data_IF_318088693883
#
_entry.id   IF_318088693883
#
_cell.length_a   1.000
_cell.length_b   1.000
_cell.length_c   1.000
_cell.angle_alpha   90.00
_cell.angle_beta   90.00
_cell.angle_gamma   90.00
#
_symmetry.space_group_name_H-M   'P 1'
#
loop_
_entity.id
_entity.type
_entity.pdbx_description
1 polymer ?
#
# COMPACT_ATOMS: atom_id res chain seq x y z
N UNK A 1 -24.16 -2.42 -26.34
CA UNK A 1 -23.70 -1.59 -25.99
C UNK A 1 -22.47 -1.35 -25.06
N UNK A 2 -21.78 -2.39 -25.07
CA UNK A 2 -20.90 -2.37 -23.80
C UNK A 2 -18.65 -1.86 -24.78
N UNK A 3 -18.59 -2.57 -25.74
CA UNK A 3 -17.71 -1.96 -26.57
C UNK A 3 -17.53 -0.95 -26.88
N UNK A 4 -18.41 0.37 -27.42
CA UNK A 4 -18.27 1.43 -27.00
C UNK A 4 -17.68 2.20 -25.80
N UNK A 5 -18.10 1.58 -24.36
CA UNK A 5 -17.79 2.29 -23.57
C UNK A 5 -16.18 1.60 -22.81
N UNK A 6 -16.25 0.50 -23.72
CA UNK A 6 -14.13 0.18 -23.47
C UNK A 6 -13.79 1.27 -24.43
N UNK A 7 -14.28 1.67 -25.09
CA UNK A 7 -12.91 2.43 -26.33
C UNK A 7 -12.67 3.79 -25.62
N UNK A 8 -13.79 4.15 -24.96
CA UNK A 8 -13.74 5.89 -24.08
C UNK A 8 -13.07 5.42 -22.95
N UNK A 9 -13.13 4.36 -22.36
CA UNK A 9 -12.14 4.31 -21.19
C UNK A 9 -11.07 4.02 -21.72
N UNK A 10 -10.44 3.93 -22.53
CA UNK A 10 -8.98 3.50 -23.14
C UNK A 10 -8.35 4.75 -23.70
N UNK A 11 -9.33 5.90 -24.49
CA UNK A 11 -9.04 7.08 -24.82
C UNK A 11 -8.83 8.01 -23.21
N UNK A 12 -9.74 7.99 -22.84
CA UNK A 12 -9.48 8.52 -21.39
C UNK A 12 -8.11 8.56 -20.45
N UNK A 13 -7.75 6.69 -20.75
CA UNK A 13 -6.05 6.89 -20.19
C UNK A 13 -4.90 7.07 -20.73
N UNK A 14 -5.20 7.55 -22.39
CA UNK A 14 -4.00 8.04 -22.94
C UNK A 14 -3.77 9.78 -22.58
N UNK A 15 -4.87 9.97 -22.76
CA UNK A 15 -4.89 11.57 -22.37
C UNK A 15 -4.31 12.38 -20.95
N UNK A 16 -5.14 10.95 -19.93
CA UNK A 16 -4.29 11.40 -18.66
C UNK A 16 -2.95 10.97 -18.41
N UNK A 17 -2.47 9.87 -19.15
CA UNK A 17 -1.16 9.95 -19.78
C UNK A 17 0.05 10.77 -20.15
N UNK A 18 -0.68 11.51 -20.64
CA UNK A 18 0.20 12.90 -21.32
C UNK A 18 -0.12 14.13 -20.41
N UNK A 19 -1.12 13.99 -19.55
CA UNK A 19 -1.29 14.73 -18.80
C UNK A 19 -0.51 14.75 -17.42
N UNK A 20 0.15 13.01 -16.88
CA UNK A 20 1.37 12.96 -16.21
C UNK A 20 2.49 13.33 -16.86
N UNK A 21 2.67 13.48 -17.79
CA UNK A 21 4.23 13.80 -18.32
C UNK A 21 4.72 15.00 -18.73
N UNK A 22 3.35 15.97 -18.52
CA UNK A 22 3.54 17.24 -18.26
C UNK A 22 3.60 18.07 -16.72
N UNK A 23 3.13 17.06 -16.14
CA UNK A 23 3.28 17.66 -14.50
C UNK A 23 4.72 17.51 -13.58
N UNK A 24 5.44 16.96 -14.56
CA UNK A 24 7.13 16.78 -13.73
C UNK A 24 7.75 18.14 -13.62
N UNK A 25 6.92 19.41 -14.08
CA UNK A 25 7.71 20.55 -14.05
C UNK A 25 7.62 21.92 -13.10
N UNK A 26 6.80 21.05 -12.15
CA UNK A 26 6.07 22.28 -10.70
C UNK A 26 6.16 21.62 -9.56
N UNK A 27 7.47 22.30 -9.05
CA UNK A 27 7.67 22.90 -7.51
C UNK A 27 6.65 22.05 -6.19
N UNK A 28 6.44 20.74 -6.33
CA UNK A 28 5.20 20.54 -5.35
C UNK A 28 6.19 19.27 -4.98
N UNK A 29 7.39 19.10 -4.74
CA UNK A 29 7.68 17.72 -4.14
C UNK A 29 7.69 17.17 -2.61
N UNK A 30 7.87 18.52 -2.14
CA UNK A 30 6.85 18.36 -0.73
C UNK A 30 5.74 17.61 -0.13
N UNK A 31 5.24 18.02 -0.78
CA UNK A 31 3.30 17.32 -0.62
C UNK A 31 2.99 16.03 -1.69
N UNK A 32 4.39 15.90 -2.44
CA UNK A 32 4.69 14.57 -2.75
C UNK A 32 4.72 13.58 -1.43
N UNK A 33 5.99 13.61 -1.63
CA UNK A 33 6.70 12.81 -0.41
C UNK A 33 5.73 12.81 0.95
N UNK A 34 4.91 13.54 1.58
CA UNK A 34 4.46 14.02 2.54
C UNK A 34 2.92 12.90 2.36
N UNK A 35 2.46 12.87 1.10
CA UNK A 35 1.24 12.02 0.89
C UNK A 35 1.49 10.32 1.22
N UNK A 36 2.71 10.17 0.82
CA UNK A 36 3.77 8.83 0.72
C UNK A 36 3.80 8.53 1.92
N UNK A 37 4.42 9.26 2.46
CA UNK A 37 5.30 9.12 3.84
C UNK A 37 3.37 8.58 4.96
N UNK A 38 2.59 9.47 4.83
CA UNK A 38 1.66 9.44 5.45
C UNK A 38 0.79 7.93 4.66
N UNK A 39 0.29 7.51 4.05
CA UNK A 39 0.16 6.42 3.16
C UNK A 39 1.32 5.37 3.61
N UNK A 40 2.42 5.24 4.04
CA UNK A 40 3.34 4.31 4.72
C UNK A 40 3.07 4.39 6.02
N UNK A 41 2.33 4.99 6.67
CA UNK A 41 2.30 5.28 8.37
C UNK A 41 0.43 4.49 8.68
N UNK A 42 -0.32 4.66 7.16
CA UNK A 42 -1.79 4.05 7.34
C UNK A 42 -1.53 2.69 7.56
N UNK A 43 -0.76 1.93 6.13
CA UNK A 43 -0.07 0.68 5.58
C UNK A 43 0.38 0.42 7.27
N UNK A 44 1.33 1.01 8.25
CA UNK A 44 2.02 -0.12 9.18
C UNK A 44 0.66 -0.18 10.23
N UNK A 45 -0.54 0.48 10.67
CA UNK A 45 -1.56 0.74 11.52
C UNK A 45 -2.33 -0.65 11.09
N UNK A 46 -2.53 -0.38 9.88
CA UNK A 46 -3.27 -1.76 8.64
C UNK A 46 -2.08 -3.10 8.90
N UNK A 47 -1.05 -3.34 9.39
CA UNK A 47 -0.59 -4.26 9.24
C UNK A 47 -0.58 -5.20 10.51
N UNK A 48 -0.84 -3.59 11.46
CA UNK A 48 -0.65 -4.00 13.19
C UNK A 48 -1.92 -3.96 13.23
N UNK A 49 -2.78 -4.46 12.76
CA UNK A 49 -4.86 -4.87 13.05
C UNK A 49 -4.24 -6.38 12.48
N UNK A 50 -4.13 -6.47 11.04
CA UNK A 50 -3.92 -7.95 11.01
C UNK A 50 -3.47 -8.80 11.22
N UNK A 51 -1.99 -8.40 11.70
CA UNK A 51 -1.23 -9.18 13.02
C UNK A 51 -2.42 -9.15 14.21
N UNK A 52 -2.81 -8.92 14.81
CA UNK A 52 -3.70 -8.75 15.67
C UNK A 52 -5.06 -9.60 15.69
N UNK A 53 -5.33 -9.53 14.49
CA UNK A 53 -6.54 -10.35 14.07
C UNK A 53 -6.02 -11.92 13.82
N UNK A 54 -4.90 -12.08 12.52
CA UNK A 54 -3.75 -13.19 13.12
C UNK A 54 -3.80 -13.91 14.34
N UNK A 55 -3.39 -13.49 15.69
CA UNK A 55 -2.81 -13.62 16.36
C UNK A 55 -4.28 -13.84 17.59
N UNK A 56 -5.74 -13.39 17.79
CA UNK A 56 -6.71 -13.64 18.17
C UNK A 56 -7.37 -14.93 17.30
N UNK A 57 -6.93 -15.47 16.07
CA UNK A 57 -7.91 -16.63 15.60
C UNK A 57 -6.39 -17.52 16.54
N UNK A 58 -5.81 -17.54 16.39
CA UNK A 58 -4.61 -18.39 16.34
C UNK A 58 -4.30 -18.60 17.97
N UNK A 59 -4.46 -17.94 18.80
CA UNK A 59 -5.29 -18.10 20.20
C UNK A 59 -6.31 -18.89 20.70
N UNK A 60 -7.56 -18.59 19.52
CA UNK A 60 -8.82 -19.26 19.28
C UNK A 60 -8.94 -20.71 18.81
N UNK A 61 -7.73 -20.70 17.89
CA UNK A 61 -7.33 -21.93 17.51
C UNK A 61 -6.48 -23.07 18.68
N UNK A 62 -5.66 -22.59 19.15
CA UNK A 62 -5.06 -22.98 20.29
C UNK A 62 -5.48 -23.83 21.16
N UNK A 63 -6.89 -23.03 21.76
CA UNK A 63 -8.33 -22.99 23.03
C UNK A 63 -8.63 -24.10 22.05
N UNK A 64 -9.21 -24.62 21.51
CA UNK A 64 -9.55 -25.74 20.50
C UNK A 64 -11.21 -24.77 20.37
N UNK A 65 -11.64 -23.13 20.58
CA UNK A 65 -13.11 -22.83 20.94
C UNK A 65 -12.64 -22.20 19.00
N UNK A 66 -12.16 -22.52 17.91
CA UNK A 66 -12.50 -22.63 16.56
C UNK A 66 -11.52 -23.68 15.95
N UNK A 67 -12.75 -23.96 14.99
CA UNK A 67 -12.20 -25.29 13.94
C UNK A 67 -12.24 -24.88 12.31
N UNK A 68 -12.02 -23.59 12.38
CA UNK A 68 -11.55 -22.75 11.41
C UNK A 68 -10.51 -22.69 11.22
N UNK A 69 -9.68 -23.90 10.36
CA UNK A 69 -7.97 -23.79 10.23
C UNK A 69 -7.88 -22.76 9.28
N UNK A 70 -9.19 -22.84 8.28
CA UNK A 70 -8.95 -21.70 6.61
C UNK A 70 -8.75 -20.36 7.53
N UNK A 71 -9.90 -19.92 8.33
CA UNK A 71 -9.98 -18.89 8.47
C UNK A 71 -8.17 -18.12 9.34
N UNK A 72 -7.40 -19.17 9.91
CA UNK A 72 -6.37 -18.90 10.65
C UNK A 72 -5.56 -18.55 9.90
N UNK A 73 -5.04 -19.43 8.53
CA UNK A 73 -4.33 -19.88 7.65
C UNK A 73 -4.44 -18.49 6.70
N UNK A 74 -5.80 -17.96 6.20
CA UNK A 74 -5.85 -16.88 5.58
C UNK A 74 -5.49 -15.48 6.23
N UNK A 75 -5.99 -15.97 7.86
CA UNK A 75 -5.47 -14.30 8.70
C UNK A 75 -3.90 -14.35 8.46
N UNK A 76 -2.86 -15.16 8.67
CA UNK A 76 -1.64 -15.35 8.77
C UNK A 76 -1.13 -14.81 7.44
N UNK A 77 -1.64 -15.65 6.71
CA UNK A 77 -1.50 -15.38 4.87
C UNK A 77 -1.29 -13.72 4.67
N UNK A 78 -2.29 -12.89 4.95
CA UNK A 78 -3.02 -11.60 5.12
C UNK A 78 -1.69 -11.00 5.89
N UNK A 79 -1.44 -11.01 7.18
CA UNK A 79 -0.68 -10.41 8.04
C UNK A 79 1.03 -10.63 7.53
N UNK A 80 1.11 -11.76 6.92
CA UNK A 80 2.44 -11.77 6.42
C UNK A 80 2.83 -10.82 4.95
N UNK A 81 2.15 -10.92 4.34
CA UNK A 81 1.89 -10.21 2.93
C UNK A 81 2.37 -8.86 3.08
N UNK A 82 1.03 -8.71 4.18
CA UNK A 82 0.95 -6.30 4.68
C UNK A 82 2.07 -6.42 4.94
N UNK A 83 2.40 -7.16 5.98
CA UNK A 83 4.01 -7.02 6.48
C UNK A 83 5.39 -6.80 5.81
N UNK A 84 4.99 -7.72 4.34
CA UNK A 84 6.37 -7.55 3.81
C UNK A 84 5.94 -6.48 3.03
N UNK A 85 4.68 -6.13 2.58
CA UNK A 85 4.26 -4.55 1.85
C UNK A 85 5.01 -3.82 2.61
N UNK A 86 4.47 -3.46 3.80
CA UNK A 86 4.85 -2.42 4.78
C UNK A 86 6.49 -2.54 4.79
N UNK A 87 7.38 -2.81 4.92
CA UNK A 87 8.76 -3.00 4.92
C UNK A 87 9.20 -2.37 3.47
N UNK A 88 8.54 -3.19 2.78
CA UNK A 88 9.20 -2.38 1.02
C UNK A 88 8.68 -0.99 1.22
N UNK A 89 7.68 -0.28 1.39
CA UNK A 89 7.02 1.27 1.65
C UNK A 89 8.12 1.70 2.27
N UNK A 90 8.28 0.96 3.72
CA UNK A 90 9.14 1.77 4.98
C UNK A 90 10.53 1.68 3.92
N UNK A 91 11.25 1.34 3.47
CA UNK A 91 12.61 1.17 3.16
C UNK A 91 12.74 2.23 1.51
N UNK A 92 11.23 2.09 0.93
CA UNK A 92 11.20 3.76 -0.09
C UNK A 92 10.90 4.63 0.17
N UNK A 93 10.84 5.03 1.76
CA UNK A 93 10.45 6.29 2.15
C UNK A 93 11.02 6.51 2.70
N UNK A 94 12.14 5.75 3.49
CA UNK A 94 14.14 6.08 3.85
C UNK A 94 14.45 6.39 2.78
N UNK A 95 14.77 5.45 1.54
CA UNK A 95 15.15 5.98 0.58
C UNK A 95 15.38 7.55 -0.28
N UNK A 96 13.83 7.60 -0.21
CA UNK A 96 13.12 9.19 -0.57
C UNK A 96 13.54 10.05 -0.10
N UNK A 97 13.42 10.22 1.58
CA UNK A 97 13.87 10.55 2.37
C UNK A 97 15.59 11.59 2.42
N UNK A 98 16.53 10.29 2.54
CA UNK A 98 18.05 10.40 2.25
C UNK A 98 18.26 10.70 0.63
N UNK A 99 17.58 10.78 -0.31
CA UNK A 99 17.60 11.49 -1.56
C UNK A 99 17.33 13.05 -1.76
N UNK A 100 16.27 13.51 -0.74
CA UNK A 100 15.57 15.03 -0.44
C UNK A 100 17.04 15.45 0.33
N UNK A 101 17.47 14.34 1.71
CA UNK A 101 18.72 15.39 1.95
C UNK A 101 19.86 15.79 1.14
N UNK A 102 19.95 14.44 0.48
CA UNK A 102 21.13 14.66 -1.14
C UNK A 102 21.19 16.07 -2.16
N UNK A 103 19.61 15.90 -2.17
CA UNK A 103 19.70 17.26 -3.39
C UNK A 103 19.66 18.15 -2.48
N UNK A 104 19.35 18.81 -1.42
CA UNK A 104 19.57 19.74 -0.66
C UNK A 104 20.66 20.38 0.05
N UNK A 105 21.54 19.54 0.09
CA UNK A 105 23.45 19.78 0.09
C UNK A 105 23.88 20.35 -1.03
#
# INVERSE_FOLDING_TARGET
MDVMNSVSSISNVYDNMDAFSKTRESSNQENGFQKVFQSALDMLNETSDLQNKAESAEIQFALGLSNNTHDLQVAQQKANIALQYTVAVRDKVIDAYKEIMNMSL
#
